data_IF_548512974012
#
_entry.id   IF_548512974012
#
_cell.length_a   1.000
_cell.length_b   1.000
_cell.length_c   1.000
_cell.angle_alpha   90.00
_cell.angle_beta   90.00
_cell.angle_gamma   90.00
#
_symmetry.space_group_name_H-M   'P 1'
#
loop_
_entity.id
_entity.type
_entity.pdbx_description
1 polymer ?
#
# COMPACT_ATOMS: atom_id res chain seq x y z
N UNK A 1 -31.56 -0.76 -6.73
CA UNK A 1 -30.60 0.32 -5.94
C UNK A 1 -29.82 0.63 -6.98
N UNK A 2 -29.72 1.63 -7.92
CA UNK A 2 -29.01 2.25 -9.10
C UNK A 2 -27.11 2.20 -8.28
N UNK A 3 -26.52 1.68 -8.68
CA UNK A 3 -24.89 1.72 -7.92
C UNK A 3 -24.80 3.07 -8.87
N UNK A 4 -24.77 4.25 -8.50
CA UNK A 4 -23.95 5.29 -9.36
C UNK A 4 -22.19 4.97 -9.56
N UNK A 5 -22.13 4.56 -10.89
CA UNK A 5 -20.14 4.50 -10.87
C UNK A 5 -20.35 6.13 -10.80
N UNK A 6 -19.56 6.43 -9.88
CA UNK A 6 -18.57 7.68 -9.86
C UNK A 6 -16.82 7.56 -10.27
N UNK A 7 -16.78 7.96 -10.99
CA UNK A 7 -15.26 8.27 -11.74
C UNK A 7 -14.35 9.51 -11.21
N UNK A 8 -14.16 9.31 -10.65
CA UNK A 8 -12.55 10.84 -10.41
C UNK A 8 -11.73 10.73 -11.57
N UNK A 9 -11.88 11.65 -11.93
CA UNK A 9 -10.49 12.30 -12.81
C UNK A 9 -9.96 13.41 -12.05
N UNK A 10 -8.48 13.51 -11.50
CA UNK A 10 -7.30 14.56 -11.53
C UNK A 10 -6.82 14.92 -12.10
N UNK A 11 -6.24 15.89 -12.69
CA UNK A 11 -5.25 16.31 -13.32
C UNK A 11 -4.57 17.45 -12.26
N UNK A 12 -3.25 16.58 -12.14
CA UNK A 12 -2.76 17.96 -11.04
C UNK A 12 -2.67 19.12 -11.41
N UNK A 13 -2.95 20.38 -11.04
CA UNK A 13 -3.21 21.72 -11.68
C UNK A 13 -1.57 22.11 -12.35
N UNK A 14 -0.66 21.79 -11.36
CA UNK A 14 1.06 22.06 -11.91
C UNK A 14 1.61 20.62 -12.67
N UNK A 15 1.13 20.25 -13.62
CA UNK A 15 1.17 18.99 -14.51
C UNK A 15 2.18 19.40 -15.22
N UNK A 16 3.89 18.73 -14.64
CA UNK A 16 4.50 20.06 -15.86
C UNK A 16 5.50 18.53 -16.95
N UNK A 17 6.71 19.16 -17.42
CA UNK A 17 7.24 17.74 -18.24
C UNK A 17 7.25 16.81 -17.43
N UNK A 18 7.97 17.07 -16.25
CA UNK A 18 8.57 16.03 -15.53
C UNK A 18 7.53 15.20 -14.97
N UNK A 19 6.30 15.62 -14.51
CA UNK A 19 5.35 14.49 -13.82
C UNK A 19 4.57 14.02 -15.30
N UNK A 20 4.94 14.35 -16.45
CA UNK A 20 4.51 13.83 -17.80
C UNK A 20 5.45 12.44 -18.40
N UNK A 21 6.59 13.00 -17.97
CA UNK A 21 7.24 11.61 -18.54
C UNK A 21 7.48 10.65 -16.96
N UNK A 22 7.15 10.80 -15.82
CA UNK A 22 7.10 10.43 -14.49
C UNK A 22 5.65 9.08 -15.02
N UNK A 23 4.92 9.57 -15.39
CA UNK A 23 4.04 8.85 -15.71
C UNK A 23 4.09 7.71 -16.76
N UNK A 24 3.99 8.50 -18.09
CA UNK A 24 4.71 7.44 -19.04
C UNK A 24 6.19 6.39 -19.05
N UNK A 25 6.79 6.84 -17.94
CA UNK A 25 7.76 5.71 -17.31
C UNK A 25 7.14 4.56 -16.16
N UNK A 26 5.91 4.93 -15.60
CA UNK A 26 5.26 3.92 -14.86
C UNK A 26 4.15 3.13 -15.83
N UNK A 27 3.30 3.65 -16.72
CA UNK A 27 3.08 2.65 -17.89
C UNK A 27 3.38 2.42 -18.91
N UNK A 28 4.85 2.88 -19.52
CA UNK A 28 5.72 1.93 -19.99
C UNK A 28 6.61 0.42 -19.24
N UNK A 29 6.64 0.88 -17.97
CA UNK A 29 6.75 -0.37 -17.19
C UNK A 29 5.45 -1.40 -17.24
N UNK A 30 4.67 -0.79 -17.24
CA UNK A 30 3.47 -2.11 -16.54
C UNK A 30 3.12 -2.50 -18.23
N UNK A 31 3.26 -1.84 -19.48
CA UNK A 31 2.95 -2.32 -20.54
C UNK A 31 4.18 -3.36 -20.86
N UNK A 32 5.35 -3.59 -20.16
CA UNK A 32 6.36 -4.53 -20.44
C UNK A 32 5.63 -6.01 -20.00
N UNK A 33 6.18 -7.29 -20.79
CA UNK A 33 5.71 -8.71 -20.62
C UNK A 33 6.24 -8.84 -19.13
N UNK A 34 5.64 -10.05 -18.63
CA UNK A 34 6.30 -10.49 -17.32
C UNK A 34 7.60 -11.38 -17.48
N UNK A 35 8.16 -10.98 -16.77
CA UNK A 35 9.54 -11.59 -16.30
C UNK A 35 9.65 -11.85 -15.06
N UNK A 36 9.98 -13.29 -14.59
CA UNK A 36 9.87 -13.26 -13.17
C UNK A 36 11.89 -12.93 -12.91
N UNK A 37 12.81 -12.67 -13.93
CA UNK A 37 14.26 -12.73 -13.35
C UNK A 37 14.04 -11.03 -13.55
N UNK A 38 12.54 -10.38 -13.96
CA UNK A 38 12.65 -8.42 -13.85
C UNK A 38 11.26 -8.24 -13.23
N UNK A 39 10.91 -8.67 -11.66
CA UNK A 39 9.56 -8.67 -11.52
C UNK A 39 9.20 -6.96 -11.23
N UNK A 40 8.16 -6.62 -11.67
CA UNK A 40 7.71 -5.57 -11.28
C UNK A 40 6.66 -5.58 -9.90
N UNK A 41 7.34 -5.12 -8.85
CA UNK A 41 6.63 -4.57 -7.38
C UNK A 41 6.23 -3.58 -7.62
N UNK A 42 4.85 -3.40 -6.46
CA UNK A 42 4.25 -1.90 -6.93
C UNK A 42 4.21 -2.22 -4.63
N UNK A 43 4.27 -0.94 -4.81
CA UNK A 43 3.79 -0.86 -3.12
C UNK A 43 3.24 0.64 -2.73
N UNK A 44 2.77 0.50 -1.55
CA UNK A 44 1.79 1.59 -1.05
C UNK A 44 1.88 1.40 0.44
N UNK A 45 1.37 2.61 1.19
CA UNK A 45 1.33 2.63 2.39
C UNK A 45 -0.06 3.64 2.90
N UNK A 46 -0.81 2.76 3.61
CA UNK A 46 -2.03 3.28 4.33
C UNK A 46 -1.69 3.85 5.98
N UNK A 47 -1.83 4.58 6.34
CA UNK A 47 -2.08 4.88 7.85
C UNK A 47 -3.54 4.71 8.40
N UNK A 48 -3.82 3.93 9.27
CA UNK A 48 -5.16 3.65 9.51
C UNK A 48 -5.53 3.64 11.02
N UNK A 49 -6.23 5.05 11.42
CA UNK A 49 -6.54 5.39 12.62
C UNK A 49 -7.37 3.76 13.32
N UNK A 50 -6.26 3.77 14.67
CA UNK A 50 -7.03 2.37 15.68
C UNK A 50 -8.07 2.94 16.87
N UNK A 51 -9.48 2.44 16.60
CA UNK A 51 -10.47 3.06 17.63
C UNK A 51 -10.90 2.02 18.34
N UNK A 52 -11.06 2.47 19.43
CA UNK A 52 -11.56 1.33 20.63
C UNK A 52 -13.02 1.60 20.88
N UNK A 53 -13.75 1.08 21.51
CA UNK A 53 -15.26 0.80 21.76
C UNK A 53 -15.25 2.06 23.19
N UNK A 54 -16.09 2.57 23.35
CA UNK A 54 -16.53 3.20 24.74
C UNK A 54 -17.57 2.36 25.32
N UNK A 55 -18.16 1.47 24.98
CA UNK A 55 -19.54 0.89 25.41
C UNK A 55 -19.34 -0.57 24.86
N UNK A 56 -20.07 -1.53 25.47
CA UNK A 56 -20.19 -2.89 24.98
C UNK A 56 -21.02 -2.86 24.12
N UNK A 57 -21.02 -3.61 22.55
CA UNK A 57 -21.69 -3.80 21.48
C UNK A 57 -22.65 -4.70 22.36
N UNK A 58 -24.06 -4.23 21.33
CA UNK A 58 -25.53 -4.99 21.81
C UNK A 58 -25.59 -6.19 21.23
N UNK A 59 -25.25 -7.32 20.96
CA UNK A 59 -24.59 -8.48 20.30
C UNK A 59 -26.30 -8.70 19.32
N UNK A 60 -25.96 -8.99 18.14
CA UNK A 60 -27.56 -9.62 17.38
C UNK A 60 -28.17 -10.76 18.11
N UNK A 61 -29.49 -10.13 17.32
CA UNK A 61 -30.59 -11.51 17.69
C UNK A 61 -31.25 -11.79 16.65
N UNK A 62 -32.17 -12.70 16.20
CA UNK A 62 -32.88 -13.25 15.47
C UNK A 62 -33.79 -12.06 14.55
N UNK A 63 -34.41 -11.07 15.96
CA UNK A 63 -35.28 -9.75 15.32
C UNK A 63 -33.76 -8.26 15.19
N UNK A 64 -32.86 -8.36 15.77
CA UNK A 64 -32.10 -7.14 15.76
C UNK A 64 -30.69 -7.46 15.46
N UNK A 65 -30.71 -6.18 14.33
CA UNK A 65 -29.04 -6.62 13.88
C UNK A 65 -27.97 -5.77 15.66
N UNK A 66 -26.86 -6.41 15.18
CA UNK A 66 -25.89 -5.71 16.33
C UNK A 66 -26.00 -4.25 16.16
N UNK A 67 -25.76 -4.13 17.54
CA UNK A 67 -25.55 -2.18 17.92
C UNK A 67 -24.47 -1.87 17.88
N UNK A 68 -24.10 -1.02 17.62
CA UNK A 68 -22.71 -0.97 18.26
C UNK A 68 -22.62 0.74 18.73
N UNK A 69 -22.22 1.63 19.69
CA UNK A 69 -21.97 3.30 19.62
C UNK A 69 -21.71 3.64 18.44
N UNK A 70 -21.65 5.09 18.28
CA UNK A 70 -21.26 5.78 17.36
C UNK A 70 -19.66 6.25 18.14
N UNK A 71 -19.82 6.70 18.93
CA UNK A 71 -18.63 6.72 20.03
C UNK A 71 -17.53 5.71 20.17
N UNK A 72 -16.68 6.85 19.68
CA UNK A 72 -14.91 5.67 20.19
C UNK A 72 -13.83 6.48 20.39
N UNK A 73 -13.04 5.82 21.37
CA UNK A 73 -11.85 6.38 21.48
C UNK A 73 -10.80 6.10 20.80
N UNK A 74 -9.53 7.04 20.51
CA UNK A 74 -8.78 6.95 19.91
C UNK A 74 -7.76 6.35 20.43
N UNK A 75 -7.46 4.93 19.66
CA UNK A 75 -6.57 3.62 20.22
C UNK A 75 -5.19 3.82 19.30
N UNK A 76 -4.90 5.01 19.23
CA UNK A 76 -3.50 4.84 18.26
C UNK A 76 -3.46 4.56 16.79
N UNK A 77 -2.37 4.46 16.20
CA UNK A 77 -2.35 4.51 14.56
C UNK A 77 -1.49 3.06 14.28
N UNK A 78 -1.78 2.84 12.97
CA UNK A 78 -1.04 1.67 12.41
C UNK A 78 -1.39 2.13 10.95
N UNK A 79 0.45 1.40 10.89
CA UNK A 79 0.59 2.13 8.89
C UNK A 79 0.30 0.24 8.47
N UNK A 80 -0.37 0.21 7.37
CA UNK A 80 -0.90 -1.05 6.23
C UNK A 80 0.36 -0.42 5.25
N UNK A 81 0.99 -1.76 5.34
CA UNK A 81 1.92 -1.99 4.08
C UNK A 81 1.81 -2.99 2.95
N UNK A 82 1.24 -2.37 1.68
CA UNK A 82 0.81 -3.23 0.91
C UNK A 82 1.80 -3.46 -0.50
N UNK A 83 2.11 -4.45 -0.33
CA UNK A 83 2.47 -5.16 -1.82
C UNK A 83 2.20 -5.50 -3.09
N UNK A 84 2.09 -5.56 -4.00
CA UNK A 84 1.82 -5.92 -5.21
C UNK A 84 2.76 -6.31 -6.04
N UNK A 85 2.35 -7.72 -7.05
CA UNK A 85 3.29 -8.40 -8.13
C UNK A 85 2.28 -8.01 -9.04
N UNK A 86 1.36 -7.08 -9.99
CA UNK A 86 0.05 -7.11 -10.35
C UNK A 86 0.10 -8.42 -11.82
N UNK A 87 1.38 -8.68 -12.51
CA UNK A 87 1.53 -9.48 -13.43
C UNK A 87 1.74 -10.82 -13.02
N UNK A 88 1.67 -11.13 -11.84
CA UNK A 88 2.28 -12.34 -11.25
C UNK A 88 0.79 -12.84 -10.49
N UNK A 89 -0.23 -11.34 -10.30
CA UNK A 89 -1.31 -11.77 -9.09
C UNK A 89 -1.09 -11.97 -7.67
N UNK A 90 0.00 -11.55 -7.66
CA UNK A 90 0.78 -11.68 -5.99
C UNK A 90 0.23 -10.51 -4.98
N UNK A 91 0.06 -10.72 -3.96
CA UNK A 91 0.05 -9.46 -2.94
C UNK A 91 0.10 -9.91 -1.30
N UNK A 92 0.75 -9.03 -0.38
CA UNK A 92 0.94 -8.99 0.61
C UNK A 92 0.70 -7.92 1.06
N UNK A 93 0.09 -8.00 2.28
CA UNK A 93 -0.40 -6.97 3.50
C UNK A 93 0.43 -7.21 4.48
N UNK A 94 1.20 -6.23 4.81
CA UNK A 94 1.91 -6.00 6.55
C UNK A 94 1.44 -5.36 7.65
N UNK A 95 1.71 -5.03 8.85
CA UNK A 95 0.77 -3.95 9.81
C UNK A 95 2.09 -3.48 10.35
N UNK A 96 2.52 -2.27 10.41
CA UNK A 96 3.74 -2.13 11.45
C UNK A 96 2.99 -0.36 12.34
N UNK A 97 3.41 -0.04 13.86
CA UNK A 97 2.85 1.24 14.11
C UNK A 97 3.23 2.06 13.87
N UNK A 98 4.74 2.23 13.12
CA UNK A 98 5.19 3.40 12.36
C UNK A 98 4.82 3.32 11.00
N UNK A 99 5.71 4.27 10.59
CA UNK A 99 5.64 4.32 8.78
C UNK A 99 7.36 4.85 8.27
N UNK A 100 8.51 4.86 9.73
CA UNK A 100 9.61 4.98 9.68
C UNK A 100 10.32 4.66 7.88
N UNK A 101 11.57 5.40 7.57
CA UNK A 101 12.47 4.82 6.42
C UNK A 101 12.79 3.40 7.15
N UNK A 102 13.42 3.03 8.39
CA UNK A 102 13.31 1.69 9.17
C UNK A 102 12.27 0.70 8.60
N UNK A 103 11.16 1.20 9.14
CA UNK A 103 9.93 0.32 8.99
C UNK A 103 10.11 -0.20 7.49
N UNK A 104 10.21 0.92 6.62
CA UNK A 104 10.01 0.76 5.33
C UNK A 104 10.98 -0.78 4.34
N UNK A 105 12.42 -0.15 5.20
CA UNK A 105 13.56 -0.89 5.00
C UNK A 105 13.46 -2.60 5.64
N UNK A 106 13.06 -2.71 6.71
CA UNK A 106 12.17 -4.11 7.19
C UNK A 106 11.72 -5.01 6.60
N UNK A 107 10.41 -3.79 6.00
CA UNK A 107 9.36 -4.84 5.02
C UNK A 107 9.90 -5.37 3.65
N UNK A 108 11.12 -4.49 3.04
CA UNK A 108 11.55 -4.58 1.66
C UNK A 108 12.34 -5.86 1.75
N UNK A 109 13.25 -5.63 3.17
CA UNK A 109 14.63 -6.76 2.69
C UNK A 109 13.96 -8.55 2.97
N UNK A 110 13.01 -8.44 3.52
CA UNK A 110 12.22 -9.99 3.40
C UNK A 110 11.89 -10.27 2.44
N UNK A 111 11.45 -9.38 1.61
CA UNK A 111 10.55 -9.49 0.39
C UNK A 111 12.02 -9.70 -0.73
N UNK A 112 13.08 -8.89 -0.69
CA UNK A 112 14.60 -9.25 -1.88
C UNK A 112 15.15 -10.63 -1.59
N UNK A 113 15.05 -10.37 -0.26
CA UNK A 113 15.94 -12.13 0.41
C UNK A 113 15.44 -13.08 0.30
N UNK A 114 13.56 -13.39 -0.04
CA UNK A 114 12.97 -14.33 0.36
C UNK A 114 12.13 -14.66 -1.19
N UNK A 115 11.41 -14.03 -1.48
CA UNK A 115 10.51 -14.12 -2.82
C UNK A 115 11.15 -13.43 -4.22
N UNK A 116 12.47 -12.74 -4.04
CA UNK A 116 12.80 -12.12 -5.35
C UNK A 116 14.61 -12.51 -5.04
N UNK A 117 14.79 -13.56 -4.48
CA UNK A 117 16.20 -13.93 -4.23
C UNK A 117 16.54 -14.61 -5.69
N UNK A 118 16.10 -14.98 -6.51
CA UNK A 118 16.51 -15.06 -7.68
C UNK A 118 16.25 -14.41 -9.01
N UNK A 119 15.90 -13.07 -8.77
CA UNK A 119 15.72 -11.87 -9.64
C UNK A 119 17.10 -11.27 -9.41
N UNK A 120 16.98 -11.15 -10.82
CA UNK A 120 18.15 -10.28 -11.36
C UNK A 120 17.93 -8.59 -10.87
N UNK A 121 16.77 -8.14 -11.15
CA UNK A 121 16.31 -6.85 -10.64
C UNK A 121 15.12 -7.24 -10.40
N UNK A 122 15.01 -6.14 -9.37
CA UNK A 122 13.34 -5.65 -9.16
C UNK A 122 12.74 -4.40 -9.54
N UNK A 123 11.97 -3.92 -10.15
CA UNK A 123 11.39 -2.90 -10.98
C UNK A 123 10.42 -2.42 -9.53
N UNK A 124 10.87 -1.31 -8.66
CA UNK A 124 9.59 -0.95 -7.92
C UNK A 124 8.61 0.27 -8.53
N UNK A 125 7.61 0.28 -8.11
CA UNK A 125 6.91 1.52 -8.31
C UNK A 125 6.11 1.63 -7.19
N UNK A 126 6.76 3.23 -6.81
CA UNK A 126 6.08 3.57 -5.38
C UNK A 126 5.97 5.05 -5.32
N UNK A 127 5.12 5.81 -4.57
CA UNK A 127 4.76 6.91 -4.74
C UNK A 127 5.90 7.78 -4.25
N UNK A 128 6.34 8.95 -3.90
CA UNK A 128 7.84 10.01 -4.14
C UNK A 128 7.43 10.23 -2.75
N UNK A 129 7.19 9.33 -1.45
CA UNK A 129 7.66 9.89 0.09
C UNK A 129 8.70 9.69 0.25
N UNK A 130 9.52 10.92 1.02
CA UNK A 130 10.40 10.43 1.44
C UNK A 130 11.14 9.56 2.25
N UNK A 131 10.13 9.12 2.97
CA UNK A 131 10.94 7.72 3.77
C UNK A 131 11.32 6.43 2.43
N UNK A 132 11.33 6.85 1.40
CA UNK A 132 11.55 5.43 0.25
C UNK A 132 13.00 5.77 -0.13
N UNK A 133 14.40 5.54 0.56
CA UNK A 133 15.32 5.31 0.46
C UNK A 133 15.89 4.54 0.15
N UNK A 134 16.57 3.59 -0.98
CA UNK A 134 17.17 3.33 -1.12
C UNK A 134 19.04 2.71 -0.21
N UNK A 135 19.10 3.93 -0.23
CA UNK A 135 20.45 3.62 0.94
C UNK A 135 20.17 3.05 2.28
N UNK A 136 18.81 2.89 2.65
CA UNK A 136 18.38 2.41 3.90
C UNK A 136 18.52 1.02 3.60
N UNK A 137 18.26 0.37 2.69
CA UNK A 137 18.30 -0.86 2.28
C UNK A 137 19.79 -1.31 2.39
N UNK A 138 20.82 -0.79 2.72
CA UNK A 138 22.02 -1.19 2.96
C UNK A 138 22.31 -1.98 4.03
N UNK A 139 21.16 -1.20 5.04
CA UNK A 139 21.76 -1.48 6.49
C UNK A 139 20.34 -2.12 7.37
N UNK A 140 20.02 -2.93 6.41
CA UNK A 140 18.93 -3.63 7.02
C UNK A 140 19.48 -5.51 5.98
#
# INVERSE_FOLDING_TARGET
>A
MTQRKIQYWVIPPDADAEFVAHMENVLATYALPYDSKVPVLCMDEQPVQLTKETRKPIPATKKHARRVDYEYERAGTACVFMFAEPKAGWREVRVRKHRMKIDWAHEMAPLLRGRYTNAERVILIRDNLNTHNGRVLRNV
#
